data_IF_343023099139
#
_entry.id   IF_343023099139
#
_cell.length_a   1.000
_cell.length_b   1.000
_cell.length_c   1.000
_cell.angle_alpha   90.00
_cell.angle_beta   90.00
_cell.angle_gamma   90.00
#
_symmetry.space_group_name_H-M   'P 1'
#
loop_
_entity.id
_entity.type
_entity.pdbx_description
1 polymer ?
#
# COMPACT_ATOMS: atom_id res chain seq x y z
N UNK A 1 93.38 -45.13 19.13
CA UNK A 1 91.85 -44.89 18.99
C UNK A 1 91.60 -43.46 20.00
N UNK A 2 91.40 -42.66 19.43
CA UNK A 2 90.71 -41.93 19.75
C UNK A 2 89.24 -41.45 19.45
N UNK A 3 88.29 -41.40 20.36
CA UNK A 3 86.73 -41.23 20.15
C UNK A 3 86.73 -40.30 19.98
N UNK A 4 85.88 -39.15 19.08
CA UNK A 4 85.50 -38.03 18.58
C UNK A 4 84.35 -38.40 18.93
N UNK A 5 83.82 -37.36 20.35
CA UNK A 5 82.29 -37.02 21.15
C UNK A 5 81.98 -35.98 20.15
N UNK A 6 80.85 -36.25 19.54
CA UNK A 6 79.99 -35.32 18.84
C UNK A 6 78.90 -34.49 19.77
N UNK A 7 79.65 -32.90 20.11
CA UNK A 7 78.58 -32.44 20.97
C UNK A 7 77.38 -31.64 19.95
N UNK A 8 76.11 -32.28 20.27
CA UNK A 8 75.10 -31.81 19.21
C UNK A 8 74.15 -30.83 20.30
N UNK A 9 74.24 -29.34 19.99
CA UNK A 9 73.63 -28.60 20.60
C UNK A 9 72.50 -27.71 19.84
N UNK A 10 71.29 -28.42 20.57
CA UNK A 10 70.35 -27.97 19.69
C UNK A 10 69.73 -26.67 19.80
N UNK A 11 69.16 -26.05 18.82
CA UNK A 11 68.68 -24.55 18.89
C UNK A 11 67.72 -24.28 20.29
N UNK A 12 67.74 -23.39 20.83
CA UNK A 12 67.13 -23.05 21.66
C UNK A 12 65.37 -22.21 21.22
N UNK A 13 64.50 -22.45 20.25
CA UNK A 13 63.69 -22.20 19.37
C UNK A 13 62.16 -22.37 20.64
N UNK A 14 62.11 -23.23 21.23
CA UNK A 14 60.98 -23.28 22.30
C UNK A 14 60.55 -22.13 23.39
N UNK A 15 61.82 -21.39 23.20
CA UNK A 15 61.90 -19.93 24.61
C UNK A 15 61.11 -18.50 23.61
N UNK A 16 61.30 -18.52 22.41
CA UNK A 16 60.83 -17.63 22.04
C UNK A 16 59.50 -17.64 21.15
N UNK A 17 59.04 -19.17 20.95
CA UNK A 17 57.81 -19.31 20.60
C UNK A 17 56.49 -18.98 21.80
N UNK A 18 56.92 -19.63 23.06
CA UNK A 18 56.36 -18.93 24.38
C UNK A 18 56.27 -17.34 24.12
N UNK A 19 57.11 -16.75 24.07
CA UNK A 19 57.26 -15.01 24.37
C UNK A 19 56.27 -14.40 23.14
N UNK A 20 56.64 -14.96 22.26
CA UNK A 20 55.24 -14.35 21.00
C UNK A 20 54.46 -14.72 21.34
N UNK A 21 53.62 -16.02 21.71
CA UNK A 21 52.63 -15.98 22.08
C UNK A 21 51.81 -15.45 23.41
N UNK A 22 53.07 -15.41 24.26
CA UNK A 22 52.42 -13.94 25.27
C UNK A 22 52.02 -12.45 24.78
N UNK A 23 52.90 -12.21 23.86
CA UNK A 23 53.07 -10.89 23.10
C UNK A 23 51.58 -10.75 22.30
N UNK A 24 51.30 -11.85 21.54
CA UNK A 24 49.60 -11.87 20.97
C UNK A 24 48.59 -11.99 21.85
N UNK A 25 48.81 -12.11 22.93
CA UNK A 25 48.04 -12.69 24.27
C UNK A 25 47.62 -11.20 24.60
N UNK A 26 48.19 -10.46 25.08
CA UNK A 26 48.47 -9.45 25.46
C UNK A 26 47.65 -8.10 24.81
N UNK A 27 48.33 -8.04 23.11
CA UNK A 27 47.40 -7.91 22.08
C UNK A 27 46.32 -7.74 22.02
N UNK A 28 45.87 -8.95 21.91
CA UNK A 28 44.23 -9.40 22.28
C UNK A 28 43.94 -9.13 23.09
N UNK A 29 44.00 -9.22 24.64
CA UNK A 29 43.46 -8.85 25.80
C UNK A 29 43.26 -7.13 25.83
N UNK A 30 44.34 -6.10 25.33
CA UNK A 30 44.07 -4.90 24.94
C UNK A 30 43.14 -4.27 24.01
N UNK A 31 42.94 -5.27 22.49
CA UNK A 31 41.73 -4.74 22.10
C UNK A 31 40.79 -4.99 22.19
N UNK A 32 40.59 -6.15 23.06
CA UNK A 32 38.90 -6.95 23.55
C UNK A 32 38.26 -6.10 24.34
N UNK A 33 39.54 -5.36 25.67
CA UNK A 33 39.32 -4.44 26.24
C UNK A 33 39.24 -2.75 25.85
N UNK A 34 39.42 -2.36 24.80
CA UNK A 34 38.87 -1.59 24.06
C UNK A 34 37.61 -1.69 22.85
N UNK A 35 37.46 -2.61 22.75
CA UNK A 35 36.27 -3.14 22.26
C UNK A 35 34.86 -3.16 23.52
N UNK A 36 35.06 -3.51 24.28
CA UNK A 36 34.19 -3.50 25.28
C UNK A 36 33.96 -2.44 25.69
N UNK A 37 35.04 -1.08 25.78
CA UNK A 37 34.71 -0.16 25.93
C UNK A 37 33.60 0.98 25.07
N UNK A 38 34.36 0.45 23.89
CA UNK A 38 34.03 1.32 22.74
C UNK A 38 32.27 0.74 22.31
N UNK A 39 32.15 -0.43 22.58
CA UNK A 39 30.49 -0.99 22.74
C UNK A 39 29.91 -0.39 23.55
N UNK A 40 30.10 0.03 25.00
CA UNK A 40 30.01 0.39 26.16
C UNK A 40 29.62 2.05 25.36
N UNK A 41 30.21 2.72 25.37
CA UNK A 41 29.60 3.77 24.59
C UNK A 41 29.06 3.85 23.84
N UNK A 42 28.70 3.30 22.65
CA UNK A 42 27.65 2.76 21.65
C UNK A 42 26.16 2.93 22.42
N UNK A 43 26.37 2.00 23.28
CA UNK A 43 25.32 1.59 24.00
C UNK A 43 24.50 2.84 24.72
N UNK A 44 25.36 3.99 25.18
CA UNK A 44 25.01 4.98 26.02
C UNK A 44 24.47 5.90 25.04
N UNK A 45 25.02 5.73 24.11
CA UNK A 45 24.74 6.87 23.07
C UNK A 45 23.44 6.54 22.35
N UNK A 46 23.09 5.41 22.11
CA UNK A 46 21.93 4.97 21.57
C UNK A 46 20.56 5.12 22.78
N UNK A 47 21.04 4.97 23.59
CA UNK A 47 20.33 5.22 24.96
C UNK A 47 20.02 6.82 25.16
N UNK A 48 20.66 7.68 25.06
CA UNK A 48 20.33 8.87 24.96
C UNK A 48 19.85 9.68 23.76
N UNK A 49 20.21 8.68 22.58
CA UNK A 49 19.37 9.27 21.73
C UNK A 49 17.36 8.76 21.65
N UNK A 50 17.96 8.06 21.76
CA UNK A 50 16.14 7.02 22.23
C UNK A 50 15.63 7.24 23.04
N UNK A 51 16.08 8.61 24.24
CA UNK A 51 15.31 9.30 24.81
C UNK A 51 15.04 10.66 24.90
N UNK A 52 16.12 11.17 23.45
CA UNK A 52 15.68 12.37 22.86
C UNK A 52 14.65 12.16 21.65
N UNK A 53 14.15 11.16 21.29
CA UNK A 53 13.11 10.36 20.06
C UNK A 53 11.92 10.40 20.94
N UNK A 54 12.21 9.57 22.71
CA UNK A 54 11.15 9.43 23.07
C UNK A 54 10.62 11.08 23.53
N UNK A 55 10.81 11.92 23.92
CA UNK A 55 11.35 13.88 24.33
C UNK A 55 10.22 14.48 22.69
N UNK A 56 10.84 13.76 21.68
CA UNK A 56 10.23 14.81 20.79
C UNK A 56 8.98 13.85 20.11
N UNK A 57 8.37 12.77 20.44
CA UNK A 57 7.24 12.13 20.10
C UNK A 57 6.11 12.81 21.38
N UNK A 58 6.51 12.43 22.23
CA UNK A 58 5.73 13.46 23.49
C UNK A 58 5.38 15.35 22.92
N UNK A 59 7.10 15.78 22.88
CA UNK A 59 6.30 17.07 22.24
C UNK A 59 5.25 17.33 21.51
N UNK A 60 5.39 16.18 19.78
CA UNK A 60 4.49 16.51 18.87
C UNK A 60 3.26 15.66 19.67
N UNK A 61 3.31 14.86 20.20
CA UNK A 61 1.75 14.25 21.02
C UNK A 61 1.18 15.56 21.50
N UNK A 62 1.48 16.62 22.67
CA UNK A 62 1.36 17.84 23.09
C UNK A 62 0.89 18.69 22.58
N UNK A 63 1.36 18.95 21.17
CA UNK A 63 0.91 19.85 20.03
C UNK A 63 -0.08 19.33 19.16
N UNK A 64 -0.12 18.06 19.13
CA UNK A 64 -1.34 17.43 18.30
C UNK A 64 -2.67 17.86 19.26
N UNK A 65 -2.28 17.31 20.83
CA UNK A 65 -3.67 17.62 21.64
C UNK A 65 -4.27 19.34 22.12
N UNK A 66 -2.96 20.01 21.92
CA UNK A 66 -3.01 21.40 21.98
C UNK A 66 -3.94 22.52 20.69
N UNK A 67 -3.43 21.59 19.06
CA UNK A 67 -3.73 21.69 18.46
C UNK A 67 -5.81 21.60 18.23
N UNK A 68 -5.68 20.71 18.92
CA UNK A 68 -7.39 19.74 19.13
C UNK A 68 -7.89 20.82 20.24
N UNK A 69 -7.29 21.29 21.41
CA UNK A 69 -7.66 22.41 22.01
C UNK A 69 -8.01 23.70 21.26
N UNK A 70 -6.73 24.09 20.86
CA UNK A 70 -7.50 25.36 19.52
C UNK A 70 -8.14 25.78 18.59
N UNK A 71 -8.59 24.32 18.13
CA UNK A 71 -9.39 24.67 17.03
C UNK A 71 -10.65 23.86 17.40
N UNK A 72 -10.97 24.98 18.64
CA UNK A 72 -12.31 24.65 18.85
C UNK A 72 -13.32 25.46 18.88
N UNK A 73 -13.15 26.38 17.78
CA UNK A 73 -13.96 27.76 17.51
C UNK A 73 -14.32 27.91 15.91
N UNK A 74 -13.52 27.33 14.58
CA UNK A 74 -13.91 27.48 13.61
C UNK A 74 -14.79 26.81 12.46
N UNK A 75 -14.69 25.70 12.71
CA UNK A 75 -15.30 24.27 11.42
C UNK A 75 -16.03 23.20 12.84
N UNK A 76 -17.23 23.59 13.09
CA UNK A 76 -18.68 22.70 13.49
C UNK A 76 -18.80 22.42 11.99
N UNK A 77 -18.59 21.20 11.68
CA UNK A 77 -18.95 19.86 10.88
C UNK A 77 -18.52 18.94 10.50
N UNK A 78 -17.12 18.37 10.64
CA UNK A 78 -17.00 17.18 11.11
C UNK A 78 -17.14 16.14 12.48
N UNK A 79 -18.23 15.84 12.32
CA UNK A 79 -19.36 15.01 12.77
C UNK A 79 -18.37 13.72 13.43
N UNK A 80 -17.33 13.74 14.15
CA UNK A 80 -16.62 12.73 14.96
C UNK A 80 -17.91 11.97 15.54
N UNK A 81 -18.86 11.59 14.58
CA UNK A 81 -19.16 9.87 15.69
C UNK A 81 -18.08 9.54 16.10
N UNK A 82 -18.06 9.70 17.65
CA UNK A 82 -17.22 8.35 18.18
C UNK A 82 -17.63 7.10 18.02
N UNK A 83 -16.68 6.16 16.86
CA UNK A 83 -17.03 5.00 16.62
C UNK A 83 -16.19 4.47 17.89
N UNK A 84 -17.04 3.89 19.17
CA UNK A 84 -16.67 2.60 19.48
C UNK A 84 -15.95 1.98 18.68
N UNK A 85 -14.37 1.34 18.77
CA UNK A 85 -13.91 0.97 17.94
C UNK A 85 -14.45 -1.07 17.73
N UNK A 86 -16.24 -1.04 17.00
CA UNK A 86 -16.50 -1.97 16.98
C UNK A 86 -15.50 -3.05 16.19
N UNK A 87 -15.04 -3.78 16.71
CA UNK A 87 -14.18 -4.97 15.83
C UNK A 87 -14.71 -5.18 14.62
N UNK A 88 -14.05 -4.83 13.76
CA UNK A 88 -14.51 -4.81 12.06
C UNK A 88 -13.97 -6.07 11.78
N UNK A 89 -14.99 -7.25 11.85
CA UNK A 89 -14.62 -8.42 11.16
C UNK A 89 -13.77 -8.53 9.98
N UNK A 90 -12.56 -8.92 10.10
CA UNK A 90 -11.97 -9.08 8.51
C UNK A 90 -12.12 -10.12 7.79
N UNK A 91 -13.51 -9.54 6.85
CA UNK A 91 -13.59 -10.18 5.75
C UNK A 91 -12.92 -10.61 4.50
N UNK A 92 -12.57 -11.72 4.54
CA UNK A 92 -11.37 -12.29 2.99
C UNK A 92 -12.34 -11.91 1.92
N UNK A 93 -11.53 -11.47 1.19
CA UNK A 93 -11.56 -10.84 -0.68
C UNK A 93 -12.38 -12.59 -1.48
N UNK A 94 -11.61 -13.44 -0.67
CA UNK A 94 -12.47 -14.80 -1.23
C UNK A 94 -14.05 -14.98 -1.41
N UNK A 95 -14.29 -15.06 0.24
CA UNK A 95 -15.66 -14.61 0.67
C UNK A 95 -16.50 -13.76 0.17
N UNK A 96 -16.01 -12.50 0.28
CA UNK A 96 -16.58 -11.62 -0.61
C UNK A 96 -17.45 -12.28 -2.00
N UNK A 97 -16.45 -12.59 -2.57
CA UNK A 97 -16.37 -13.04 -3.72
C UNK A 97 -17.51 -14.03 -3.90
N UNK A 98 -17.50 -15.08 -3.22
CA UNK A 98 -18.09 -16.24 -3.44
C UNK A 98 -19.56 -15.94 -2.63
N UNK A 99 -19.92 -15.52 -1.27
CA UNK A 99 -21.05 -15.01 -0.98
C UNK A 99 -21.50 -14.36 -2.03
N UNK A 100 -21.09 -13.17 -2.90
CA UNK A 100 -21.75 -12.41 -4.08
C UNK A 100 -21.97 -13.14 -5.44
N UNK A 101 -21.32 -13.92 -5.36
CA UNK A 101 -21.77 -14.82 -6.44
C UNK A 101 -22.86 -15.37 -6.18
N UNK A 102 -23.21 -16.63 -5.11
CA UNK A 102 -24.12 -17.30 -4.45
C UNK A 102 -25.18 -16.04 -4.58
N UNK A 103 -25.57 -15.06 -4.17
CA UNK A 103 -26.67 -14.00 -4.11
C UNK A 103 -26.78 -13.83 -5.21
N UNK A 104 -25.98 -13.55 -6.12
CA UNK A 104 -26.29 -13.14 -7.99
C UNK A 104 -27.20 -14.02 -8.37
N UNK A 105 -26.28 -15.18 -8.01
CA UNK A 105 -27.32 -16.81 -8.73
C UNK A 105 -28.02 -16.88 -8.28
N UNK A 106 -28.49 -16.65 -7.17
CA UNK A 106 -29.94 -16.65 -6.28
C UNK A 106 -31.21 -16.07 -6.74
N UNK A 107 -30.65 -14.37 -6.99
CA UNK A 107 -30.82 -13.40 -7.57
C UNK A 107 -31.69 -13.56 -9.35
N UNK A 108 -31.44 -14.78 -9.71
CA UNK A 108 -31.81 -14.70 -11.07
C UNK A 108 -32.62 -16.21 -11.00
N UNK A 109 -32.72 -16.52 -9.82
CA UNK A 109 -34.32 -17.75 -9.68
C UNK A 109 -35.60 -16.86 -9.55
N UNK A 110 -36.56 -17.60 -9.88
CA UNK A 110 -37.72 -16.55 -9.57
C UNK A 110 -38.45 -16.44 -8.39
N UNK A 111 -37.85 -17.70 -7.10
CA UNK A 111 -37.94 -17.70 -5.88
C UNK A 111 -37.22 -16.97 -4.90
N UNK A 112 -36.43 -16.02 -5.07
CA UNK A 112 -35.00 -15.22 -4.36
C UNK A 112 -35.38 -13.65 -4.68
N UNK A 113 -35.96 -13.04 -4.24
CA UNK A 113 -36.55 -11.73 -4.68
C UNK A 113 -35.12 -10.53 -3.87
N UNK A 114 -34.28 -11.12 -3.06
CA UNK A 114 -32.94 -10.43 -3.27
C UNK A 114 -33.31 -9.68 -1.74
N UNK A 115 -32.39 -8.93 -1.33
CA UNK A 115 -32.67 -7.57 -0.29
C UNK A 115 -33.91 -7.23 -0.52
N UNK A 116 -34.33 -6.38 0.47
CA UNK A 116 -34.98 -5.55 0.75
C UNK A 116 -34.37 -4.47 1.14
N UNK A 117 -34.13 -3.30 0.26
CA UNK A 117 -33.63 -2.24 0.36
C UNK A 117 -34.09 -0.96 1.09
N UNK A 118 -35.44 -1.16 1.06
CA UNK A 118 -36.10 -0.22 2.17
C UNK A 118 -36.25 -0.51 3.78
N UNK A 119 -35.79 -1.98 4.20
CA UNK A 119 -35.66 -1.90 5.83
C UNK A 119 -34.58 -1.73 5.80
N UNK A 120 -34.20 -2.45 7.08
CA UNK A 120 -32.78 -2.35 7.59
C UNK A 120 -31.75 -3.97 7.67
N UNK A 121 -31.01 -3.72 7.28
CA UNK A 121 -29.92 -4.90 7.22
C UNK A 121 -30.25 -5.88 8.19
N UNK A 122 -31.06 -5.98 9.55
CA UNK A 122 -31.11 -6.53 10.56
C UNK A 122 -32.28 -6.80 11.06
N UNK A 123 -33.51 -6.50 9.57
CA UNK A 123 -34.79 -7.02 9.33
C UNK A 123 -34.82 -8.53 9.75
N UNK A 124 -36.01 -9.08 9.97
CA UNK A 124 -36.15 -10.59 9.63
C UNK A 124 -35.79 -11.34 8.15
N UNK A 125 -36.75 -10.39 7.45
CA UNK A 125 -37.21 -10.56 5.76
C UNK A 125 -35.51 -10.28 5.28
N UNK A 126 -34.66 -9.74 5.41
CA UNK A 126 -32.94 -9.51 5.01
C UNK A 126 -32.12 -10.39 5.99
N UNK A 127 -32.83 -11.16 7.23
CA UNK A 127 -32.18 -12.22 7.99
C UNK A 127 -32.42 -13.76 6.81
N UNK A 128 -33.28 -13.99 6.49
CA UNK A 128 -33.71 -14.92 6.06
C UNK A 128 -32.67 -14.90 4.72
N UNK A 129 -32.64 -13.79 4.24
CA UNK A 129 -32.31 -13.77 2.29
C UNK A 129 -30.78 -13.85 3.30
N UNK A 130 -29.82 -13.52 4.05
CA UNK A 130 -28.88 -13.51 4.44
C UNK A 130 -28.42 -14.98 4.92
N UNK A 131 -29.61 -15.98 5.53
CA UNK A 131 -29.34 -17.32 5.81
C UNK A 131 -29.24 -17.72 4.87
N UNK A 132 -30.11 -17.88 3.72
CA UNK A 132 -29.96 -18.43 2.67
C UNK A 132 -28.99 -18.46 1.93
N UNK A 133 -28.25 -17.29 1.64
CA UNK A 133 -26.87 -17.12 1.08
C UNK A 133 -26.30 -17.84 1.67
N UNK A 134 -25.85 -17.73 2.73
CA UNK A 134 -24.83 -18.84 3.79
C UNK A 134 -25.50 -20.37 3.70
N UNK A 135 -26.53 -20.91 3.69
CA UNK A 135 -26.76 -21.99 3.53
C UNK A 135 -26.56 -22.86 1.96
N UNK A 136 -26.20 -21.29 0.71
CA UNK A 136 -26.03 -22.36 -0.30
C UNK A 136 -24.90 -21.85 -0.74
N UNK A 137 -23.70 -21.30 0.12
CA UNK A 137 -22.08 -21.16 -0.12
C UNK A 137 -21.92 -21.99 1.02
N UNK A 138 -22.33 -22.42 2.41
CA UNK A 138 -22.36 -24.04 3.02
C UNK A 138 -22.11 -25.23 1.99
N UNK A 139 -22.98 -25.02 1.45
CA UNK A 139 -23.35 -26.41 0.46
C UNK A 139 -22.35 -26.54 -0.32
N UNK A 140 -21.98 -25.61 -1.31
CA UNK A 140 -21.35 -25.06 -2.26
C UNK A 140 -19.24 -25.90 -2.01
N UNK A 141 -19.36 -25.22 -0.30
CA UNK A 141 -17.93 -25.83 0.31
C UNK A 141 -18.29 -26.78 1.04
N UNK A 142 -18.88 -28.26 0.74
CA UNK A 142 -19.39 -29.49 1.24
C UNK A 142 -19.61 -29.40 2.82
N UNK A 143 -20.17 -28.56 3.48
CA UNK A 143 -20.97 -28.10 4.77
C UNK A 143 -19.96 -27.54 5.54
N UNK A 144 -20.24 -27.31 6.70
CA UNK A 144 -19.81 -25.94 7.72
C UNK A 144 -18.51 -26.85 7.87
N UNK A 145 -18.17 -28.01 7.95
CA UNK A 145 -17.10 -28.14 8.35
C UNK A 145 -15.99 -28.13 7.17
N UNK A 146 -16.52 -27.96 6.27
CA UNK A 146 -15.43 -27.70 4.45
C UNK A 146 -15.20 -26.74 4.54
N UNK A 147 -16.17 -25.24 4.82
CA UNK A 147 -16.03 -24.02 4.52
C UNK A 147 -15.13 -23.51 5.45
N UNK A 148 -14.26 -22.71 4.22
CA UNK A 148 -12.65 -21.93 5.47
C UNK A 148 -13.45 -20.51 5.98
N UNK A 149 -14.75 -20.31 6.01
CA UNK A 149 -15.35 -19.11 6.83
C UNK A 149 -16.32 -19.36 7.48
N UNK A 150 -16.50 -18.89 8.82
CA UNK A 150 -17.30 -19.06 9.66
C UNK A 150 -18.51 -18.09 9.05
N UNK A 151 -19.57 -18.23 9.90
CA UNK A 151 -21.14 -17.81 9.97
C UNK A 151 -21.09 -16.29 9.84
N UNK A 152 -19.90 -15.63 11.19
CA UNK A 152 -19.84 -14.37 11.10
C UNK A 152 -19.10 -13.55 10.48
N UNK A 153 -18.26 -14.20 9.59
CA UNK A 153 -17.75 -13.68 8.77
C UNK A 153 -18.65 -13.15 7.18
N UNK A 154 -19.18 -14.28 6.94
CA UNK A 154 -20.16 -14.41 5.84
C UNK A 154 -21.46 -13.58 5.98
N UNK A 155 -21.86 -13.18 6.83
CA UNK A 155 -22.65 -12.74 7.98
C UNK A 155 -21.80 -10.73 7.72
N UNK A 156 -21.07 -11.26 7.99
CA UNK A 156 -20.29 -9.49 8.01
C UNK A 156 -19.98 -9.43 6.24
N UNK A 157 -19.72 -10.53 5.38
CA UNK A 157 -19.83 -9.95 4.16
C UNK A 157 -20.85 -9.79 3.32
N UNK A 158 -21.86 -10.36 3.98
CA UNK A 158 -23.41 -10.10 3.01
C UNK A 158 -24.36 -9.09 3.59
N UNK A 159 -23.79 -8.25 4.99
CA UNK A 159 -23.95 -6.67 5.58
C UNK A 159 -23.22 -5.75 5.04
N UNK A 160 -22.24 -5.95 4.57
CA UNK A 160 -21.08 -5.19 3.45
C UNK A 160 -21.74 -4.81 2.05
N UNK A 161 -22.43 -5.97 1.56
CA UNK A 161 -22.69 -5.94 0.26
C UNK A 161 -24.58 -5.31 0.44
N UNK A 162 -25.20 -5.82 1.40
CA UNK A 162 -26.77 -5.09 1.97
C UNK A 162 -26.33 -3.68 1.29
N UNK A 163 -25.73 -2.90 2.23
CA UNK A 163 -25.03 -1.25 2.34
C UNK A 163 -24.68 -1.04 1.06
N UNK A 164 -23.56 -1.77 0.03
CA UNK A 164 -23.62 -1.64 -1.52
C UNK A 164 -24.80 -1.78 -2.16
N UNK A 165 -25.62 -2.69 -2.26
CA UNK A 165 -27.06 -2.58 -3.01
C UNK A 165 -27.54 -1.57 -2.51
N UNK A 166 -27.71 -0.81 -1.31
CA UNK A 166 -28.59 0.08 -0.89
C UNK A 166 -27.92 1.62 -1.05
N UNK A 167 -26.69 1.59 -0.94
CA UNK A 167 -26.32 3.22 -1.82
C UNK A 167 -26.15 3.29 -3.12
N UNK A 168 -26.03 1.89 -4.05
CA UNK A 168 -26.59 2.03 -5.41
C UNK A 168 -28.00 2.40 -5.87
N UNK A 169 -28.86 2.03 -4.64
CA UNK A 169 -30.54 2.33 -5.19
C UNK A 169 -30.25 3.50 -5.35
N UNK A 170 -29.99 4.26 -3.49
CA UNK A 170 -30.16 5.41 -3.60
C UNK A 170 -29.47 6.28 -4.72
N UNK A 171 -28.31 5.93 -4.95
CA UNK A 171 -27.66 6.68 -6.14
C UNK A 171 -28.26 7.05 -7.64
N UNK A 172 -28.98 5.76 -7.96
CA UNK A 172 -30.09 5.45 -9.21
C UNK A 172 -30.99 6.73 -8.72
N UNK A 173 -31.79 6.63 -7.34
CA UNK A 173 -32.94 7.57 -7.70
C UNK A 173 -32.57 8.91 -7.73
N UNK A 174 -31.45 9.11 -7.07
CA UNK A 174 -30.67 10.48 -7.51
C UNK A 174 -30.13 11.18 -8.38
N UNK A 175 -30.26 10.04 -9.29
CA UNK A 175 -29.79 10.18 -10.68
C UNK A 175 -28.25 10.70 -10.62
N UNK A 176 -26.95 10.26 -9.74
CA UNK A 176 -25.88 10.89 -9.36
C UNK A 176 -25.15 8.95 -9.15
N UNK A 177 -25.90 8.06 -10.47
CA UNK A 177 -25.26 6.86 -10.32
C UNK A 177 -23.79 7.16 -11.23
N UNK A 178 -23.91 7.67 -12.48
CA UNK A 178 -23.13 7.47 -13.57
C UNK A 178 -22.32 8.76 -13.27
N UNK A 179 -22.15 9.58 -12.39
CA UNK A 179 -21.50 10.38 -11.90
C UNK A 179 -20.48 9.66 -10.71
N UNK A 180 -21.20 9.23 -10.31
CA UNK A 180 -20.40 8.67 -8.92
C UNK A 180 -19.34 7.09 -9.97
N UNK A 181 -19.86 6.18 -10.67
CA UNK A 181 -19.37 5.65 -11.31
C UNK A 181 -17.84 6.43 -11.95
N UNK A 182 -18.09 7.63 -12.57
CA UNK A 182 -17.28 8.20 -13.95
C UNK A 182 -16.47 8.37 -12.75
N UNK A 183 -16.83 9.30 -11.45
CA UNK A 183 -15.67 9.28 -10.17
C UNK A 183 -14.59 8.48 -9.93
N UNK A 184 -15.67 7.29 -9.45
CA UNK A 184 -14.84 5.78 -8.76
C UNK A 184 -13.93 5.57 -10.36
N UNK A 185 -14.06 5.49 -11.15
CA UNK A 185 -13.22 4.61 -12.64
C UNK A 185 -12.33 5.93 -12.50
N UNK A 186 -12.70 7.44 -12.59
CA UNK A 186 -10.83 8.15 -12.41
C UNK A 186 -10.46 8.00 -11.56
N UNK A 187 -10.78 7.76 -10.13
CA UNK A 187 -10.09 7.47 -8.93
C UNK A 187 -8.75 6.10 -9.13
N UNK A 188 -9.85 4.99 -9.66
CA UNK A 188 -9.54 3.70 -9.57
C UNK A 188 -7.97 3.98 -10.62
N UNK A 189 -8.33 4.67 -12.09
CA UNK A 189 -7.13 4.63 -12.62
C UNK A 189 -6.14 5.32 -12.22
N UNK A 190 -6.07 6.31 -11.15
CA UNK A 190 -5.22 7.65 -11.16
C UNK A 190 -4.30 6.40 -9.83
N UNK A 191 -4.62 5.30 -8.96
CA UNK A 191 -4.30 4.57 -7.79
C UNK A 191 -3.60 3.50 -8.16
N UNK A 192 -3.78 2.85 -9.88
CA UNK A 192 -3.43 1.78 -10.83
C UNK A 192 -2.27 2.40 -11.35
N UNK A 193 -2.40 3.84 -11.54
CA UNK A 193 -0.65 4.08 -12.11
C UNK A 193 0.27 4.49 -10.73
N UNK A 194 -0.47 5.18 -9.74
CA UNK A 194 0.68 5.07 -8.73
C UNK A 194 1.27 3.64 -8.64
N UNK A 195 0.62 3.20 -8.36
CA UNK A 195 0.66 1.31 -7.97
C UNK A 195 1.71 0.71 -8.93
N UNK A 196 1.80 0.88 -10.24
CA UNK A 196 2.09 0.78 -11.36
C UNK A 196 3.72 1.28 -11.09
N UNK A 197 3.83 3.00 -11.12
CA UNK A 197 5.16 3.45 -10.71
C UNK A 197 5.64 3.19 -9.64
N UNK A 198 4.92 2.83 -8.34
CA UNK A 198 5.59 2.12 -6.72
C UNK A 198 6.42 0.92 -7.38
N UNK A 199 5.48 0.04 -7.89
CA UNK A 199 6.16 -1.40 -8.68
C UNK A 199 7.57 -1.33 -9.53
N UNK A 200 7.23 0.14 -9.99
CA UNK A 200 8.44 -0.07 -11.07
C UNK A 200 9.71 1.03 -10.85
N UNK A 201 9.32 1.12 -9.11
CA UNK A 201 10.55 1.83 -8.92
C UNK A 201 12.23 0.38 -8.45
N UNK A 202 11.36 -0.59 -8.60
CA UNK A 202 12.46 -1.54 -8.17
C UNK A 202 12.79 -2.14 -9.88
N UNK A 203 12.46 -1.94 -10.51
CA UNK A 203 12.44 -2.66 -11.53
C UNK A 203 13.58 -1.09 -12.85
N UNK A 204 13.82 0.04 -12.12
CA UNK A 204 14.65 0.72 -12.75
C UNK A 204 15.81 0.62 -12.88
N UNK A 205 16.76 0.37 -13.45
CA UNK A 205 18.53 1.03 -12.60
C UNK A 205 18.47 1.75 -12.36
N UNK A 206 19.06 2.02 -10.99
CA UNK A 206 19.01 3.31 -10.59
C UNK A 206 20.31 3.66 -10.81
N UNK A 207 21.04 5.33 -11.21
CA UNK A 207 22.38 5.61 -10.66
C UNK A 207 22.83 5.38 -9.44
N UNK A 208 22.45 6.06 -8.48
CA UNK A 208 22.69 6.08 -7.11
C UNK A 208 20.72 5.60 -6.31
N UNK A 209 21.04 5.55 -4.97
CA UNK A 209 20.27 5.57 -4.14
C UNK A 209 19.30 6.88 -3.87
N UNK A 210 19.79 7.98 -4.33
CA UNK A 210 19.09 9.67 -4.54
C UNK A 210 18.09 9.66 -5.31
N UNK A 211 18.55 9.07 -6.59
CA UNK A 211 17.69 9.18 -7.93
C UNK A 211 16.73 8.25 -7.58
N UNK A 212 16.65 6.98 -7.18
CA UNK A 212 15.63 6.42 -6.56
C UNK A 212 14.74 6.71 -5.75
N UNK A 213 15.49 7.37 -4.74
CA UNK A 213 14.93 8.58 -3.29
C UNK A 213 13.35 9.50 -4.10
N UNK A 214 14.07 10.38 -4.90
CA UNK A 214 13.53 11.65 -5.70
C UNK A 214 12.45 10.73 -6.46
N UNK A 215 12.55 9.78 -7.23
CA UNK A 215 11.18 9.07 -7.81
C UNK A 215 10.38 9.04 -6.73
N UNK A 216 10.56 8.21 -5.47
CA UNK A 216 9.95 7.72 -4.51
C UNK A 216 8.64 8.90 -4.36
N UNK A 217 9.80 9.91 -3.49
CA UNK A 217 8.69 11.48 -3.39
C UNK A 217 7.61 11.87 -3.95
N UNK A 218 7.71 11.51 -5.13
CA UNK A 218 7.17 12.12 -6.03
C UNK A 218 5.94 10.87 -6.20
N UNK A 219 5.54 9.96 -5.88
CA UNK A 219 4.88 9.29 -5.92
C UNK A 219 3.68 9.35 -4.90
N UNK A 220 3.06 10.38 -5.14
CA UNK A 220 1.80 10.30 -4.14
C UNK A 220 0.60 10.45 -5.33
N UNK A 221 -0.57 10.62 -4.72
CA UNK A 221 -1.86 10.53 -5.57
C UNK A 221 -2.08 11.80 -6.15
N UNK A 222 -1.65 12.91 -5.60
CA UNK A 222 -1.49 14.48 -6.20
C UNK A 222 -0.51 14.80 -6.93
N UNK A 223 0.41 13.92 -7.25
CA UNK A 223 1.04 14.11 -8.71
C UNK A 223 0.29 13.01 -9.82
N UNK A 224 -0.19 12.40 -9.69
CA UNK A 224 -0.89 11.62 -10.62
C UNK A 224 -1.81 12.28 -11.60
N UNK A 225 -1.70 12.40 -12.80
CA UNK A 225 -2.08 12.92 -13.85
C UNK A 225 -3.39 11.96 -14.09
N UNK A 226 -4.53 12.38 -13.78
CA UNK A 226 -6.04 12.25 -13.84
C UNK A 226 -6.14 11.87 -15.45
N UNK A 227 -7.41 10.72 -16.02
CA UNK A 227 -7.75 9.98 -17.01
C UNK A 227 -8.78 10.31 -17.01
N UNK A 228 -9.89 10.14 -18.23
CA UNK A 228 -11.24 11.00 -18.78
C UNK A 228 -11.54 9.77 -19.82
N UNK A 229 -12.12 8.80 -19.56
CA UNK A 229 -12.66 7.69 -20.42
C UNK A 229 -13.24 8.65 -21.99
N UNK A 230 -12.85 8.46 -23.10
CA UNK A 230 -12.93 8.67 -24.21
C UNK A 230 -13.86 7.71 -24.95
N UNK A 231 -15.06 7.46 -24.90
CA UNK A 231 -16.05 6.51 -25.59
C UNK A 231 -16.10 6.60 -26.72
N UNK A 232 -16.53 5.51 -28.29
CA UNK A 232 -16.75 5.50 -29.52
C UNK A 232 -17.49 3.97 -29.18
N UNK A 233 -19.02 4.50 -30.36
CA UNK A 233 -20.22 3.65 -29.77
C UNK A 233 -19.59 2.77 -31.28
N UNK A 234 -19.35 1.69 -31.23
CA UNK A 234 -19.58 0.86 -32.54
C UNK A 234 -20.83 0.58 -33.13
N UNK A 235 -20.95 -0.31 -34.63
CA UNK A 235 -21.65 -0.12 -35.17
C UNK A 235 -23.37 -0.51 -34.91
N UNK A 236 -23.32 -1.48 -33.89
CA UNK A 236 -24.36 -1.72 -32.73
C UNK A 236 -25.01 -0.94 -31.66
N UNK A 237 -24.34 0.10 -31.59
CA UNK A 237 -24.44 0.99 -30.49
C UNK A 237 -24.03 0.69 -28.92
N UNK A 238 -23.03 -0.78 -29.21
CA UNK A 238 -22.22 -0.42 -28.01
C UNK A 238 -21.25 0.64 -27.80
N UNK A 239 -21.62 1.20 -26.68
CA UNK A 239 -20.15 2.22 -26.18
C UNK A 239 -19.24 1.53 -25.91
N UNK A 240 -17.75 1.75 -26.81
CA UNK A 240 -16.84 1.15 -25.94
C UNK A 240 -15.69 2.18 -25.46
N UNK A 241 -14.63 2.25 -24.64
CA UNK A 241 -13.66 2.88 -24.04
C UNK A 241 -12.49 2.71 -25.09
N UNK A 242 -12.46 3.42 -26.18
CA UNK A 242 -11.73 3.90 -27.05
C UNK A 242 -10.39 3.81 -26.63
N UNK A 243 -10.35 5.10 -26.06
CA UNK A 243 -8.67 5.93 -25.32
C UNK A 243 -9.02 6.34 -24.05
N UNK A 244 -8.08 6.91 -23.08
CA UNK A 244 -7.78 7.14 -22.28
C UNK A 244 -7.64 9.04 -22.65
N UNK A 245 -8.71 10.06 -22.07
CA UNK A 245 -7.63 11.71 -22.26
C UNK A 245 -6.82 11.53 -21.03
N UNK A 246 -5.84 12.24 -21.39
CA UNK A 246 -4.95 12.18 -20.13
C UNK A 246 -4.84 13.87 -19.95
N UNK A 247 -5.03 14.93 -18.87
CA UNK A 247 -5.36 16.00 -18.90
C UNK A 247 -4.10 15.93 -18.51
N UNK A 248 -3.00 17.54 -18.62
CA UNK A 248 -1.78 17.06 -18.22
C UNK A 248 -1.70 18.29 -17.10
N UNK A 249 -0.65 17.95 -16.21
CA UNK A 249 -0.41 18.87 -14.75
C UNK A 249 0.19 20.23 -15.37
N UNK A 250 -0.29 21.46 -15.01
CA UNK A 250 0.23 22.58 -15.95
C UNK A 250 1.60 22.88 -14.88
N UNK A 251 1.73 22.20 -13.63
CA UNK A 251 2.56 22.92 -12.56
C UNK A 251 3.58 21.77 -12.80
N UNK A 252 3.13 20.82 -13.56
CA UNK A 252 4.85 19.54 -13.85
C UNK A 252 6.05 20.39 -14.77
N UNK A 253 7.25 19.82 -13.92
CA UNK A 253 8.30 20.65 -14.08
C UNK A 253 8.97 19.33 -15.58
N UNK A 254 9.26 19.63 -16.55
CA UNK A 254 10.22 18.62 -17.55
C UNK A 254 10.95 17.28 -17.01
N UNK A 255 11.58 17.63 -15.74
CA UNK A 255 11.97 16.15 -14.54
C UNK A 255 11.41 15.48 -14.58
N UNK A 256 10.24 16.38 -13.39
CA UNK A 256 8.92 14.85 -13.16
C UNK A 256 8.42 14.13 -14.36
N UNK A 257 8.23 15.00 -15.69
CA UNK A 257 7.49 14.13 -16.63
C UNK A 257 8.69 13.26 -17.11
N UNK A 258 9.65 13.48 -17.19
CA UNK A 258 10.96 12.62 -17.58
C UNK A 258 10.75 11.47 -16.95
N UNK A 259 10.65 11.45 -15.34
CA UNK A 259 11.01 10.39 -14.09
C UNK A 259 9.63 9.57 -14.22
N UNK A 260 8.58 10.18 -14.61
CA UNK A 260 7.27 9.30 -14.63
C UNK A 260 7.37 8.52 -15.99
N UNK A 261 8.13 8.89 -17.11
CA UNK A 261 7.71 8.07 -18.07
C UNK A 261 9.34 7.12 -18.09
N UNK A 262 10.25 7.22 -17.26
CA UNK A 262 11.15 6.43 -17.12
C UNK A 262 10.71 5.18 -16.66
N UNK A 263 9.47 5.25 -15.24
CA UNK A 263 8.77 4.55 -14.61
C UNK A 263 7.97 3.72 -15.44
N UNK A 264 7.17 4.70 -15.80
CA UNK A 264 6.28 4.11 -17.09
C UNK A 264 7.17 2.72 -17.98
N UNK A 265 7.75 3.25 -18.47
CA UNK A 265 8.61 2.25 -19.62
C UNK A 265 9.20 1.08 -18.97
N UNK A 266 9.93 1.29 -17.77
CA UNK A 266 10.08 -0.23 -17.15
C UNK A 266 9.02 -0.39 -16.80
N UNK A 267 7.90 -0.33 -16.16
CA UNK A 267 6.83 -1.12 -15.53
C UNK A 267 6.58 -1.77 -17.11
N UNK A 268 5.95 -0.66 -18.25
CA UNK A 268 5.85 -1.50 -19.66
C UNK A 268 6.79 -3.15 -19.97
N UNK A 269 7.69 -2.90 -19.88
CA UNK A 269 8.82 -3.45 -20.18
C UNK A 269 8.79 -4.77 -19.48
N UNK A 270 8.14 -5.15 -18.20
CA UNK A 270 8.18 -6.13 -17.59
C UNK A 270 6.69 -6.98 -17.79
N UNK A 271 6.13 -6.51 -18.75
CA UNK A 271 4.57 -6.64 -18.85
C UNK A 271 4.72 -7.60 -20.13
N UNK A 272 3.97 -9.19 -20.22
CA UNK A 272 4.13 -9.87 -21.17
C UNK A 272 3.11 -8.85 -22.53
N UNK A 273 3.46 -9.86 -24.29
CA UNK A 273 2.86 -8.87 -24.74
C UNK A 273 1.36 -8.94 -24.64
N UNK A 274 0.83 -9.96 -24.78
CA UNK A 274 -0.95 -10.07 -24.07
C UNK A 274 -0.88 -8.73 -23.43
N UNK A 275 -0.22 -9.09 -22.12
CA UNK A 275 -1.03 -7.76 -21.58
C UNK A 275 -0.70 -6.27 -21.89
N UNK A 276 0.49 -6.20 -22.38
CA UNK A 276 0.53 -5.06 -23.56
C UNK A 276 -0.51 -4.47 -24.59
N UNK A 277 -0.83 -5.67 -25.00
CA UNK A 277 -1.84 -5.37 -26.11
C UNK A 277 -3.11 -5.04 -25.61
N UNK A 278 -3.17 -5.42 -24.14
CA UNK A 278 -4.69 -4.91 -23.67
C UNK A 278 -4.15 -3.56 -22.45
N UNK A 279 -3.38 -2.70 -22.99
CA UNK A 279 -3.66 -1.50 -22.41
C UNK A 279 -4.21 -0.72 -23.00
N UNK A 280 -5.42 0.17 -22.86
CA UNK A 280 -6.28 0.86 -23.40
C UNK A 280 -4.97 1.96 -23.68
N UNK A 281 -5.19 2.68 -25.27
CA UNK A 281 -4.42 3.96 -25.03
C UNK A 281 -4.65 5.61 -25.12
N UNK A 282 -3.61 6.00 -24.08
CA UNK A 282 -3.88 7.34 -23.49
C UNK A 282 -3.58 8.27 -24.45
N UNK A 283 -4.37 9.21 -24.58
CA UNK A 283 -3.97 10.40 -25.38
C UNK A 283 -4.12 11.68 -24.79
N UNK A 284 -3.14 12.46 -25.17
CA UNK A 284 -2.81 13.93 -23.94
C UNK A 284 -4.18 14.70 -24.87
N UNK A 285 -4.83 15.14 -23.67
CA UNK A 285 -5.93 16.18 -23.19
C UNK A 285 -5.37 17.26 -24.00
N UNK A 286 -6.80 17.93 -25.09
CA UNK A 286 -6.17 19.80 -25.41
C UNK A 286 -6.70 20.46 -23.84
N UNK A 287 -7.52 20.46 -23.58
CA UNK A 287 -7.87 20.93 -22.19
C UNK A 287 -6.55 20.16 -20.70
N UNK A 288 -5.92 20.85 -20.31
CA UNK A 288 -4.89 21.05 -19.15
C UNK A 288 -5.42 20.81 -17.62
N UNK A 289 -5.35 19.94 -16.56
CA UNK A 289 -5.66 19.69 -15.93
C UNK A 289 -5.65 21.02 -14.80
N UNK A 290 -6.95 21.10 -14.32
CA UNK A 290 -7.44 22.32 -13.38
C UNK A 290 -6.74 21.96 -11.50
N UNK A 291 -6.38 20.92 -11.68
CA UNK A 291 -5.63 20.43 -10.43
C UNK A 291 -4.46 20.98 -10.11
N UNK A 292 -4.30 21.55 -8.47
CA UNK A 292 -3.47 22.55 -7.64
C UNK A 292 -2.18 21.52 -7.89
N UNK A 293 -1.34 22.39 -7.59
CA UNK A 293 0.35 21.36 -6.69
C UNK A 293 0.02 20.55 -5.59
N UNK A 294 0.15 19.97 -5.59
CA UNK A 294 0.45 19.74 -4.10
C UNK A 294 1.16 20.34 -2.96
N UNK A 295 0.37 20.71 -1.49
CA UNK A 295 0.61 22.16 -0.99
C UNK A 295 1.75 22.17 -0.20
N UNK A 296 2.59 20.74 0.23
CA UNK A 296 3.21 20.65 1.74
C UNK A 296 3.92 19.85 1.47
N UNK A 297 5.41 19.80 1.28
CA UNK A 297 6.53 18.56 1.45
C UNK A 297 6.91 18.71 -0.22
N UNK A 298 6.18 19.31 -1.14
CA UNK A 298 6.57 18.79 -2.69
C UNK A 298 8.12 19.22 -3.20
N UNK A 299 8.58 18.63 -3.75
CA UNK A 299 9.84 18.59 -3.92
C UNK A 299 9.68 19.85 -5.02
N UNK A 300 11.03 20.24 -4.91
CA UNK A 300 10.86 21.54 -5.75
C UNK A 300 11.24 21.63 -7.25
N UNK A 301 12.26 20.57 -7.56
CA UNK A 301 12.47 20.05 -8.63
C UNK A 301 11.63 19.71 -9.61
N UNK A 302 10.65 19.28 -8.48
CA UNK A 302 9.12 18.57 -9.65
C UNK A 302 8.28 19.95 -9.84
N UNK A 303 8.29 20.71 -9.43
CA UNK A 303 7.60 21.99 -10.14
C UNK A 303 8.16 22.93 -10.98
N UNK A 304 7.13 23.58 -12.15
CA UNK A 304 8.22 24.23 -12.52
C UNK A 304 8.50 25.33 -11.94
N UNK A 305 9.33 26.26 -12.65
CA UNK A 305 9.93 28.02 -12.27
C UNK A 305 8.74 28.02 -12.36
#
# INVERSE_FOLDING_TARGET
MAEEQVDITLPNDRANLSDDCLVLLEQVIRTNNNLVEQNQRLREEHELSAKAHADVLNRIEQRLDNQANAAGNLVARRRHRGRQAIIRTVVPAACRRSTRKIYKVLAKKDDFHGFYLDEEVSSENNGLIVERVITQVLHEHGGQERCPWTRAIMEASLQRYFKSCFETRRLKSSDKYEEHKRKTRKSGRQREKLTRRTAALELVTWDDRHEKGKAAEILILDAMSSEESCHEDDENGNSRVANYSVKKLTWQSKALKKMKKRLDKAYRKRLTKRARDRIVKRINSEEPSERQRPTEGFPEWALKE
#
